data_IF_749296853319
#
_entry.id   IF_749296853319
#
_cell.length_a   1.000
_cell.length_b   1.000
_cell.length_c   1.000
_cell.angle_alpha   90.00
_cell.angle_beta   90.00
_cell.angle_gamma   90.00
#
_symmetry.space_group_name_H-M   'P 1'
#
loop_
_entity.id
_entity.type
_entity.pdbx_description
1 polymer ?
#
# COMPACT_ATOMS: atom_id res chain seq x y z
N UNK A 1 -27.59 18.16 21.59
CA UNK A 1 -28.26 18.98 20.60
C UNK A 1 -28.42 18.13 19.29
N UNK A 2 -29.28 17.10 18.77
CA UNK A 2 -29.35 16.32 17.75
C UNK A 2 -29.68 17.61 16.35
N UNK A 3 -29.10 18.04 15.26
CA UNK A 3 -28.93 19.02 14.54
C UNK A 3 -30.24 18.00 13.61
N UNK A 4 -31.50 18.53 13.66
CA UNK A 4 -32.86 17.85 13.32
C UNK A 4 -32.78 18.36 11.27
N UNK A 5 -32.15 19.80 11.39
CA UNK A 5 -32.09 19.88 10.15
C UNK A 5 -31.04 20.86 10.00
N UNK A 6 -30.10 21.13 8.45
CA UNK A 6 -29.75 22.13 7.93
C UNK A 6 -29.97 22.50 6.70
N UNK A 7 -30.00 23.79 6.57
CA UNK A 7 -30.73 24.54 5.61
C UNK A 7 -29.64 25.21 5.00
N UNK A 8 -29.27 24.73 3.70
CA UNK A 8 -27.97 26.17 3.41
C UNK A 8 -28.68 26.89 1.52
N UNK A 9 -28.12 28.03 1.90
CA UNK A 9 -28.69 28.89 0.63
C UNK A 9 -27.83 28.74 0.04
N UNK A 10 -27.62 28.69 -1.36
CA UNK A 10 -26.05 28.37 -2.36
C UNK A 10 -26.46 28.90 -3.59
N UNK A 11 -25.62 29.77 -4.37
CA UNK A 11 -25.26 30.19 -4.98
C UNK A 11 -24.41 29.78 -6.27
N UNK A 12 -24.97 29.44 -7.89
CA UNK A 12 -24.43 28.56 -8.66
C UNK A 12 -23.91 30.04 -9.99
N UNK A 13 -24.11 31.34 -9.76
CA UNK A 13 -23.70 32.07 -10.33
C UNK A 13 -22.18 32.09 -11.01
N UNK A 14 -21.78 32.33 -12.24
CA UNK A 14 -20.42 32.28 -12.36
C UNK A 14 -19.66 33.01 -11.80
N UNK A 15 -18.51 32.70 -10.89
CA UNK A 15 -17.59 33.85 -10.70
C UNK A 15 -16.24 34.50 -12.04
N UNK A 16 -17.54 35.47 -12.11
CA UNK A 16 -16.41 36.57 -13.10
C UNK A 16 -15.69 37.88 -12.87
N UNK A 17 -15.06 38.35 -14.18
CA UNK A 17 -14.23 39.64 -13.82
C UNK A 17 -13.20 39.57 -12.99
N UNK A 18 -12.90 40.82 -12.01
CA UNK A 18 -12.17 40.75 -11.31
C UNK A 18 -11.76 39.99 -10.15
N UNK A 19 -13.07 39.42 -9.88
CA UNK A 19 -13.06 38.14 -8.69
C UNK A 19 -12.37 36.62 -9.16
N UNK A 20 -12.57 36.91 -10.33
CA UNK A 20 -11.92 35.01 -11.08
C UNK A 20 -10.46 35.81 -11.10
N UNK A 21 -9.89 36.61 -11.62
CA UNK A 21 -8.84 37.56 -11.80
C UNK A 21 -7.59 37.45 -10.50
N UNK A 22 -9.04 37.83 -9.48
CA UNK A 22 -8.18 37.87 -8.07
C UNK A 22 -7.70 36.22 -7.36
N UNK A 23 -8.59 35.55 -7.47
CA UNK A 23 -8.34 34.00 -7.59
C UNK A 23 -7.55 33.70 -8.61
N UNK A 24 -7.30 34.10 -9.67
CA UNK A 24 -6.10 33.43 -10.49
C UNK A 24 -4.96 33.37 -9.88
N UNK A 25 -4.70 35.38 -9.44
CA UNK A 25 -4.03 36.05 -8.52
C UNK A 25 -3.10 35.10 -7.34
N UNK A 26 -4.16 34.95 -6.56
CA UNK A 26 -4.26 34.28 -4.90
C UNK A 26 -3.52 32.53 -5.49
N UNK A 27 -3.87 31.44 -6.70
CA UNK A 27 -3.25 30.24 -6.80
C UNK A 27 -1.94 30.50 -7.49
N UNK A 28 -1.53 31.50 -8.12
CA UNK A 28 -0.29 31.85 -9.05
C UNK A 28 0.91 32.26 -7.73
N UNK A 29 0.44 33.03 -6.58
CA UNK A 29 0.96 33.03 -5.69
C UNK A 29 1.40 31.90 -4.85
N UNK A 30 0.31 31.36 -4.49
CA UNK A 30 0.48 29.94 -4.24
C UNK A 30 1.24 28.50 -4.24
N UNK A 31 1.38 28.71 -5.62
CA UNK A 31 2.15 27.81 -6.50
C UNK A 31 3.40 27.61 -6.05
N UNK A 32 4.20 28.93 -5.78
CA UNK A 32 5.45 29.28 -5.13
C UNK A 32 5.83 27.90 -4.09
N UNK A 33 5.48 27.97 -3.57
CA UNK A 33 5.34 26.63 -2.22
C UNK A 33 4.42 25.37 -2.02
N UNK A 34 3.95 25.34 -3.60
CA UNK A 34 2.93 23.86 -4.00
C UNK A 34 3.87 22.94 -4.61
N UNK A 35 3.52 21.90 -4.20
CA UNK A 35 4.36 20.94 -5.01
C UNK A 35 3.35 20.13 -6.03
N UNK A 36 1.95 20.38 -5.84
CA UNK A 36 0.55 20.31 -6.43
C UNK A 36 -1.05 21.08 -6.10
N UNK A 37 -1.01 20.97 -7.24
CA UNK A 37 -2.61 21.72 -7.20
C UNK A 37 -3.61 20.75 -7.43
N UNK A 38 -4.54 21.35 -7.12
CA UNK A 38 -5.99 20.48 -6.73
C UNK A 38 -7.11 21.04 -6.95
N UNK A 39 -7.73 20.81 -7.95
CA UNK A 39 -9.11 21.81 -8.63
C UNK A 39 -10.31 20.55 -8.35
N UNK A 40 -10.99 21.01 -7.54
CA UNK A 40 -12.24 19.99 -6.73
C UNK A 40 -13.44 21.34 -7.44
N UNK A 41 -14.41 20.66 -9.04
CA UNK A 41 -15.33 21.28 -9.19
C UNK A 41 -16.38 20.67 -8.52
N UNK A 42 -17.32 21.19 -7.40
CA UNK A 42 -18.99 20.79 -7.61
C UNK A 42 -19.58 21.50 -8.17
N UNK A 43 -19.63 21.97 -9.24
CA UNK A 43 -20.82 22.50 -10.34
C UNK A 43 -20.85 23.99 -9.67
N UNK A 44 -20.30 24.96 -8.84
CA UNK A 44 -20.91 25.84 -8.07
C UNK A 44 -20.57 27.33 -7.90
N UNK A 45 -19.73 27.61 -9.13
CA UNK A 45 -20.01 29.33 -10.11
C UNK A 45 -18.32 29.23 -9.88
N UNK A 46 -17.79 28.69 -8.98
CA UNK A 46 -16.40 29.24 -8.90
C UNK A 46 -15.44 28.60 -10.80
N UNK A 47 -15.82 27.17 -10.45
CA UNK A 47 -14.86 26.73 -11.62
C UNK A 47 -15.26 26.92 -12.85
N UNK A 48 -15.62 27.90 -13.42
CA UNK A 48 -15.75 28.45 -14.72
C UNK A 48 -14.57 28.13 -15.60
N UNK A 49 -15.31 27.44 -17.21
CA UNK A 49 -14.36 27.43 -17.93
C UNK A 49 -12.78 28.63 -17.72
N UNK A 50 -13.33 29.48 -17.86
CA UNK A 50 -11.59 30.86 -17.52
C UNK A 50 -11.23 30.36 -16.88
N UNK A 51 -11.28 30.51 -15.73
CA UNK A 51 -10.74 29.86 -14.10
C UNK A 51 -9.54 28.81 -14.28
N UNK A 52 -10.70 27.99 -14.53
CA UNK A 52 -10.43 26.53 -14.87
C UNK A 52 -8.48 26.23 -15.72
N UNK A 53 -8.63 26.93 -17.09
CA UNK A 53 -7.49 27.46 -17.96
C UNK A 53 -6.75 27.99 -17.11
N UNK A 54 -7.26 28.78 -16.58
CA UNK A 54 -6.05 30.03 -16.49
C UNK A 54 -5.68 29.11 -15.25
N UNK A 55 -5.48 28.71 -14.04
CA UNK A 55 -4.92 28.13 -13.14
C UNK A 55 -3.82 26.68 -13.86
N UNK A 56 -4.80 25.88 -14.63
CA UNK A 56 -4.09 24.91 -15.48
C UNK A 56 -2.72 25.38 -15.89
N UNK A 57 -3.18 26.13 -16.67
CA UNK A 57 -2.18 27.32 -17.53
C UNK A 57 -0.89 27.60 -16.15
N UNK A 58 -1.36 28.42 -15.47
CA UNK A 58 -0.33 28.59 -13.97
C UNK A 58 0.38 27.48 -13.51
N UNK A 59 0.07 26.28 -12.97
CA UNK A 59 0.26 25.39 -12.49
C UNK A 59 1.64 24.86 -13.80
N UNK A 60 0.93 24.41 -15.01
CA UNK A 60 2.03 23.94 -15.81
C UNK A 60 2.87 25.01 -16.23
N UNK A 61 3.09 26.48 -15.96
CA UNK A 61 3.96 27.40 -15.77
C UNK A 61 5.05 27.36 -14.65
N UNK A 62 4.76 26.72 -13.68
CA UNK A 62 5.31 26.56 -12.41
C UNK A 62 5.65 25.22 -12.54
N UNK A 63 5.72 24.24 -13.43
CA UNK A 63 5.92 23.25 -13.29
C UNK A 63 5.25 22.26 -12.06
N UNK A 64 4.13 22.73 -11.66
CA UNK A 64 3.51 22.09 -10.59
C UNK A 64 2.54 21.20 -11.09
N UNK A 65 2.21 19.80 -10.66
CA UNK A 65 1.34 18.88 -11.72
C UNK A 65 -0.50 19.21 -10.94
N UNK A 66 -0.87 19.28 -11.91
CA UNK A 66 -2.64 20.16 -11.66
C UNK A 66 -3.26 18.81 -11.88
N UNK A 67 -3.91 18.30 -10.26
CA UNK A 67 -5.11 17.30 -10.44
C UNK A 67 -6.61 17.58 -10.52
N UNK A 68 -7.48 17.54 -11.00
CA UNK A 68 -8.96 18.11 -11.00
C UNK A 68 -9.99 16.65 -10.80
N UNK A 69 -11.18 17.38 -10.01
CA UNK A 69 -12.11 16.19 -10.03
C UNK A 69 -13.42 17.13 -10.56
N UNK A 70 -14.17 16.34 -11.89
CA UNK A 70 -14.89 17.44 -12.47
C UNK A 70 -16.51 17.29 -12.39
N UNK A 71 -16.57 18.33 -12.13
CA UNK A 71 -18.43 18.83 -12.08
C UNK A 71 -19.02 17.71 -13.29
N UNK A 72 -19.73 17.43 -12.47
CA UNK A 72 -20.81 16.55 -13.46
C UNK A 72 -21.59 17.57 -14.64
N UNK A 73 -21.85 17.17 -15.76
CA UNK A 73 -22.04 17.89 -16.81
C UNK A 73 -21.12 18.62 -17.39
N UNK A 74 -20.10 19.34 -16.37
CA UNK A 74 -19.13 20.55 -17.02
C UNK A 74 -18.44 19.86 -18.66
N UNK A 75 -18.13 20.60 -19.82
CA UNK A 75 -17.51 20.04 -20.64
C UNK A 75 -16.51 19.82 -20.86
N UNK A 76 -15.67 18.98 -21.36
CA UNK A 76 -14.09 18.59 -21.60
C UNK A 76 -13.26 19.30 -21.65
N UNK A 77 -13.38 20.69 -22.26
CA UNK A 77 -12.49 21.59 -22.33
C UNK A 77 -12.04 22.36 -21.53
N UNK A 78 -13.27 22.56 -20.46
CA UNK A 78 -13.12 23.30 -18.94
C UNK A 78 -11.63 22.80 -18.27
N UNK A 79 -11.32 21.14 -18.47
CA UNK A 79 -9.99 20.89 -18.35
C UNK A 79 -8.64 20.09 -18.79
N UNK A 80 -8.99 20.26 -20.39
CA UNK A 80 -8.28 20.58 -21.34
C UNK A 80 -6.47 20.90 -20.18
N UNK A 81 -5.15 19.78 -20.23
CA UNK A 81 -4.11 20.16 -20.40
C UNK A 81 -3.68 20.34 -18.77
N UNK A 82 -5.27 19.64 -17.79
CA UNK A 82 -4.58 19.04 -16.61
C UNK A 82 -3.50 17.88 -16.37
N UNK A 83 -3.14 17.87 -15.41
CA UNK A 83 -2.19 16.64 -15.51
C UNK A 83 -2.67 15.47 -15.58
N UNK A 84 -3.54 15.69 -14.08
CA UNK A 84 -4.65 13.91 -13.93
C UNK A 84 -6.16 14.88 -13.95
N UNK A 85 -6.96 13.58 -14.50
CA UNK A 85 -8.52 14.00 -13.74
C UNK A 85 -9.13 12.47 -13.09
N UNK A 86 -9.70 12.83 -12.22
CA UNK A 86 -10.39 11.82 -11.43
C UNK A 86 -11.78 11.51 -11.42
N UNK A 87 -12.61 11.70 -12.79
CA UNK A 87 -13.95 11.24 -12.75
C UNK A 87 -14.40 10.42 -11.83
N UNK A 88 -15.65 10.14 -11.19
CA UNK A 88 -16.54 9.23 -11.91
C UNK A 88 -17.07 8.53 -12.38
N UNK A 89 -17.95 7.62 -12.48
CA UNK A 89 -18.22 6.97 -13.91
C UNK A 89 -19.38 8.06 -14.35
N UNK A 90 -20.39 8.72 -13.76
CA UNK A 90 -21.46 9.26 -14.30
C UNK A 90 -21.13 10.57 -14.86
N UNK A 91 -19.82 11.69 -14.04
CA UNK A 91 -19.29 12.25 -14.88
C UNK A 91 -18.42 11.60 -15.66
N UNK A 92 -17.55 10.78 -16.23
CA UNK A 92 -17.25 10.33 -16.88
C UNK A 92 -17.96 10.12 -18.36
N UNK A 93 -19.23 9.42 -18.23
CA UNK A 93 -20.25 9.18 -19.30
C UNK A 93 -20.70 10.66 -19.75
N UNK A 94 -20.56 11.53 -18.75
CA UNK A 94 -21.84 12.81 -19.22
C UNK A 94 -20.34 13.52 -20.41
N UNK A 95 -18.97 13.41 -19.81
CA UNK A 95 -17.86 14.14 -20.55
C UNK A 95 -17.36 13.54 -21.67
N UNK A 96 -18.02 11.96 -21.90
CA UNK A 96 -17.80 11.25 -23.18
C UNK A 96 -18.92 11.46 -24.39
N UNK A 97 -20.08 11.34 -23.50
CA UNK A 97 -21.44 11.46 -23.95
C UNK A 97 -21.80 9.78 -24.29
N UNK A 98 -21.45 8.56 -23.46
CA UNK A 98 -21.25 7.28 -23.90
C UNK A 98 -21.77 6.93 -22.49
N UNK A 99 -21.92 5.02 -22.10
CA UNK A 99 -22.56 5.13 -21.50
C UNK A 99 -21.48 3.64 -20.89
N UNK A 100 -20.81 3.39 -19.84
CA UNK A 100 -19.86 2.41 -19.24
C UNK A 100 -20.21 1.64 -18.49
N UNK A 101 -20.04 0.69 -18.82
CA UNK A 101 -20.39 -0.81 -18.16
C UNK A 101 -18.97 -0.86 -16.98
N UNK A 102 -19.34 -0.73 -15.73
CA UNK A 102 -18.12 -1.15 -14.95
C UNK A 102 -17.32 -1.88 -14.72
N UNK A 103 -18.04 -3.01 -14.95
CA UNK A 103 -17.48 -4.40 -15.03
C UNK A 103 -16.65 -4.89 -16.47
N UNK A 104 -16.56 -4.50 -17.33
CA UNK A 104 -16.08 -4.65 -18.90
C UNK A 104 -14.99 -3.98 -18.89
N UNK A 105 -13.94 -3.92 -20.42
CA UNK A 105 -13.34 -3.39 -20.80
C UNK A 105 -13.26 -1.52 -20.89
N UNK A 106 -14.50 -1.08 -21.04
CA UNK A 106 -15.48 0.08 -21.65
C UNK A 106 -14.54 0.86 -20.67
N UNK A 107 -14.35 0.51 -19.14
CA UNK A 107 -13.95 1.24 -18.32
C UNK A 107 -12.90 1.91 -18.91
N UNK A 108 -11.71 0.84 -19.19
CA UNK A 108 -10.17 1.51 -19.59
C UNK A 108 -10.30 1.92 -20.68
N UNK A 109 -11.26 1.42 -21.64
CA UNK A 109 -11.42 2.02 -22.72
C UNK A 109 -11.67 3.82 -22.47
N UNK A 110 -12.72 4.03 -21.74
CA UNK A 110 -13.07 5.71 -21.49
C UNK A 110 -11.74 6.19 -20.68
N UNK A 111 -11.70 5.54 -20.18
CA UNK A 111 -9.86 6.52 -18.84
C UNK A 111 -8.82 6.73 -20.19
N UNK A 112 -9.05 5.96 -21.04
CA UNK A 112 -7.82 6.51 -22.30
C UNK A 112 -7.93 7.49 -23.32
N UNK A 113 -9.61 7.65 -23.41
CA UNK A 113 -10.07 8.28 -24.10
C UNK A 113 -10.21 9.82 -23.61
N UNK A 114 -10.69 9.37 -22.34
CA UNK A 114 -10.64 11.28 -21.79
C UNK A 114 -9.09 11.68 -21.84
N UNK A 115 -8.34 10.60 -21.46
CA UNK A 115 -6.69 10.66 -20.92
C UNK A 115 -6.19 11.54 -22.68
N UNK A 116 -6.40 11.10 -23.79
CA UNK A 116 -6.21 11.48 -25.04
C UNK A 116 -7.03 12.76 -24.99
N UNK A 117 -8.05 12.85 -24.85
CA UNK A 117 -9.05 14.27 -25.39
C UNK A 117 -8.59 15.63 -24.57
N UNK A 118 -8.47 14.56 -23.60
CA UNK A 118 -8.11 16.30 -22.53
C UNK A 118 -6.09 16.69 -22.67
N UNK A 119 -5.51 15.54 -23.43
CA UNK A 119 -4.31 15.73 -23.22
C UNK A 119 -3.62 15.69 -21.88
N UNK A 120 -3.84 14.87 -21.07
CA UNK A 120 -3.65 14.33 -20.06
C UNK A 120 -2.48 13.16 -19.58
N UNK A 121 -1.80 13.50 -18.30
CA UNK A 121 -0.81 12.64 -18.16
C UNK A 121 -1.26 11.25 -17.35
N UNK A 122 -2.41 11.33 -16.42
CA UNK A 122 -3.42 10.45 -16.84
C UNK A 122 -4.52 10.10 -15.89
N UNK A 123 -5.59 9.66 -16.09
CA UNK A 123 -7.03 9.74 -15.76
C UNK A 123 -7.28 8.48 -14.79
N UNK A 124 -7.78 8.66 -13.62
CA UNK A 124 -8.09 7.50 -12.68
C UNK A 124 -10.29 8.18 -12.45
N UNK A 125 -10.84 6.95 -13.13
CA UNK A 125 -12.29 6.76 -13.46
C UNK A 125 -12.69 6.01 -12.31
N UNK A 126 -13.00 6.40 -11.19
CA UNK A 126 -13.98 5.59 -9.96
C UNK A 126 -15.05 4.44 -10.73
N UNK A 127 -14.92 3.62 -10.06
CA UNK A 127 -16.40 2.59 -10.47
C UNK A 127 -17.22 2.66 -8.87
N UNK A 128 -16.99 2.73 -8.03
CA UNK A 128 -17.85 2.31 -7.06
C UNK A 128 -17.30 1.20 -6.57
N UNK A 129 -17.79 -0.16 -5.98
CA UNK A 129 -17.50 -1.31 -6.07
C UNK A 129 -16.85 -2.10 -6.64
N UNK A 130 -17.00 -1.86 -8.03
CA UNK A 130 -15.64 -2.30 -9.16
C UNK A 130 -14.33 -1.68 -8.95
N UNK A 131 -13.89 -0.65 -8.03
CA UNK A 131 -12.65 0.22 -7.60
C UNK A 131 -12.63 1.30 -8.48
N UNK A 132 -11.41 1.30 -9.73
CA UNK A 132 -11.00 2.24 -10.69
C UNK A 132 -11.00 1.63 -11.81
N UNK A 133 -10.78 2.62 -13.16
CA UNK A 133 -9.99 2.10 -14.08
C UNK A 133 -8.99 3.23 -14.23
N UNK A 134 -7.79 3.19 -14.17
CA UNK A 134 -6.56 3.97 -14.37
C UNK A 134 -6.09 3.74 -16.46
N UNK A 135 -6.01 5.21 -16.49
CA UNK A 135 -4.55 5.44 -17.53
C UNK A 135 -4.01 6.29 -17.30
N UNK A 136 -2.52 5.97 -18.10
CA UNK A 136 -1.86 6.63 -17.54
C UNK A 136 -0.46 6.88 -18.74
N UNK A 137 0.14 8.25 -19.14
CA UNK A 137 1.50 8.13 -19.94
C UNK A 137 2.14 7.76 -19.24
N UNK A 138 2.84 6.65 -20.23
CA UNK A 138 4.40 6.36 -19.58
C UNK A 138 5.27 6.90 -20.39
N UNK A 139 6.83 6.91 -20.16
CA UNK A 139 8.01 7.69 -20.51
C UNK A 139 8.32 7.42 -21.96
N UNK A 140 7.64 6.58 -22.59
CA UNK A 140 7.98 6.17 -23.88
C UNK A 140 7.08 6.88 -24.58
N UNK A 141 5.74 7.95 -24.43
CA UNK A 141 4.99 8.24 -25.11
C UNK A 141 3.78 7.83 -24.90
N UNK A 142 3.69 5.79 -24.79
CA UNK A 142 2.69 4.87 -24.82
C UNK A 142 1.64 5.16 -23.48
N UNK A 143 0.21 4.78 -23.70
CA UNK A 143 -0.43 4.72 -22.77
C UNK A 143 -0.64 3.19 -22.26
N UNK A 144 -0.43 3.05 -20.67
CA UNK A 144 -1.02 2.74 -19.89
C UNK A 144 -2.25 2.57 -19.26
N UNK A 145 -3.24 1.31 -19.51
CA UNK A 145 -4.34 1.07 -18.43
C UNK A 145 -4.26 0.08 -17.83
N UNK A 146 -4.67 -0.38 -16.64
CA UNK A 146 -4.58 -0.52 -15.44
C UNK A 146 -5.70 -0.72 -14.43
N UNK A 147 -6.30 -2.22 -14.71
CA UNK A 147 -7.40 -1.93 -13.40
C UNK A 147 -7.06 -2.12 -12.09
N UNK A 148 -7.60 -1.33 -11.45
CA UNK A 148 -7.47 -0.94 -9.99
C UNK A 148 -8.73 -2.23 -8.91
N UNK A 149 -8.63 -3.54 -9.01
CA UNK A 149 -9.68 -3.71 -7.76
C UNK A 149 -9.99 -2.69 -6.34
N UNK A 150 -11.11 -2.87 -5.99
CA UNK A 150 -11.57 -2.60 -4.53
C UNK A 150 -11.75 -3.64 -3.38
N UNK A 151 -11.68 -3.81 -2.33
CA UNK A 151 -12.01 -4.88 -1.78
C UNK A 151 -13.78 -4.30 -1.32
N UNK A 152 -14.62 -5.71 -1.80
CA UNK A 152 -15.47 -5.40 -0.98
C UNK A 152 -15.83 -4.77 0.64
N UNK A 153 -16.17 -3.57 0.75
CA UNK A 153 -16.31 -3.19 1.96
C UNK A 153 -17.93 -2.58 2.25
N UNK A 154 -18.16 -2.82 3.77
CA UNK A 154 -19.43 -2.29 4.08
C UNK A 154 -19.71 -0.95 3.84
N UNK A 155 -20.75 -0.52 2.72
CA UNK A 155 -20.65 0.94 2.94
C UNK A 155 -21.78 1.47 3.98
N UNK A 156 -20.90 2.23 4.73
CA UNK A 156 -21.80 2.84 5.11
C UNK A 156 -22.51 4.45 4.38
N UNK A 157 -21.55 5.43 4.11
CA UNK A 157 -21.73 6.48 3.45
C UNK A 157 -20.87 6.74 2.45
N UNK A 158 -21.21 7.30 1.31
CA UNK A 158 -20.39 7.83 0.05
C UNK A 158 -19.35 8.83 -0.31
N UNK A 159 -20.54 9.92 0.90
CA UNK A 159 -19.77 11.17 0.71
C UNK A 159 -18.52 11.45 0.95
N UNK A 160 -18.01 12.33 0.36
CA UNK A 160 -16.36 12.55 1.01
C UNK A 160 -15.20 11.64 -0.49
N UNK A 161 -15.57 10.40 -0.88
CA UNK A 161 -14.83 9.74 -1.20
C UNK A 161 -14.32 10.36 -2.32
N UNK A 162 -15.02 11.14 -3.56
CA UNK A 162 -14.43 12.10 -4.44
C UNK A 162 -13.11 12.26 -4.12
N UNK A 163 -13.40 13.24 -3.06
CA UNK A 163 -12.39 14.54 -2.51
C UNK A 163 -11.31 13.56 -1.79
N UNK A 164 -11.53 12.48 -1.15
CA UNK A 164 -10.04 11.23 -0.81
C UNK A 164 -9.46 10.48 -1.83
N UNK A 165 -10.06 10.20 -3.34
CA UNK A 165 -9.22 10.14 -4.31
C UNK A 165 -8.29 11.42 -4.53
N UNK A 166 -8.75 12.23 -4.75
CA UNK A 166 -8.19 13.51 -5.11
C UNK A 166 -7.10 13.57 -4.51
N UNK A 167 -7.32 13.74 -2.80
CA UNK A 167 -6.30 14.33 -1.85
C UNK A 167 -5.42 12.89 -1.70
N UNK A 168 -5.48 11.77 -1.93
CA UNK A 168 -4.60 10.55 -1.64
C UNK A 168 -3.88 10.62 -3.21
N UNK A 169 -4.54 10.90 -4.03
CA UNK A 169 -3.36 10.54 -5.71
C UNK A 169 -2.37 12.24 -5.83
N UNK A 170 -3.30 13.38 -5.19
CA UNK A 170 -2.34 14.61 -4.66
C UNK A 170 -1.09 14.20 -4.01
N UNK A 171 -1.66 13.56 -2.83
CA UNK A 171 -0.39 13.17 -1.63
C UNK A 171 0.86 11.83 -2.22
N UNK A 172 0.32 10.91 -2.99
CA UNK A 172 1.12 10.45 -3.58
C UNK A 172 2.08 11.00 -4.47
N UNK A 173 1.44 11.43 -5.22
CA UNK A 173 2.23 12.19 -6.65
C UNK A 173 3.09 13.37 -6.23
N UNK A 174 3.07 14.12 -5.08
CA UNK A 174 3.45 14.89 -4.54
C UNK A 174 5.11 14.69 -3.48
N UNK A 175 5.18 13.12 -3.63
CA UNK A 175 5.49 12.17 -2.86
C UNK A 175 6.63 11.19 -3.69
N UNK A 176 6.19 11.90 -5.58
CA UNK A 176 7.13 10.46 -6.15
C UNK A 176 6.61 9.47 -6.51
N UNK A 177 5.00 9.11 -6.09
CA UNK A 177 4.97 7.81 -6.70
C UNK A 177 4.46 7.82 -7.98
N UNK A 178 4.61 6.52 -8.93
CA UNK A 178 4.35 6.51 -10.20
C UNK A 178 2.51 6.56 -10.10
N UNK A 179 1.63 6.72 -11.05
CA UNK A 179 0.51 7.08 -11.18
C UNK A 179 0.13 5.56 -10.94
N UNK A 180 0.32 4.39 -11.24
CA UNK A 180 -0.22 3.18 -10.63
C UNK A 180 -0.39 3.36 -9.11
N UNK A 181 0.62 3.56 -8.28
CA UNK A 181 0.71 3.22 -7.31
C UNK A 181 -0.08 4.62 -6.61
N UNK A 182 0.37 5.59 -7.20
CA UNK A 182 -0.92 7.13 -5.99
C UNK A 182 -2.38 6.78 -6.36
N UNK A 183 -2.82 5.61 -7.67
CA UNK A 183 -4.12 5.51 -8.01
C UNK A 183 -4.64 4.21 -6.50
N UNK A 184 -3.60 3.14 -7.10
CA UNK A 184 -4.23 2.14 -5.62
C UNK A 184 -4.11 2.73 -4.72
N UNK A 185 -2.94 3.73 -3.85
CA UNK A 185 -3.28 4.47 -2.63
C UNK A 185 -4.58 4.84 -2.64
N UNK A 186 -4.97 5.91 -3.49
CA UNK A 186 -6.42 6.38 -3.73
C UNK A 186 -7.59 5.46 -3.48
N UNK A 187 -7.54 4.78 -4.34
CA UNK A 187 -9.19 3.70 -3.94
C UNK A 187 -9.07 2.88 -2.96
N UNK A 188 -7.72 2.62 -2.90
CA UNK A 188 -7.26 2.48 -1.14
C UNK A 188 -8.30 3.39 0.05
N UNK A 189 -7.47 4.46 0.10
CA UNK A 189 -8.21 5.45 1.14
C UNK A 189 -9.91 5.73 0.62
N UNK A 190 -10.01 6.07 -1.02
CA UNK A 190 -11.44 6.08 -0.85
C UNK A 190 -12.75 5.01 -0.04
N UNK A 191 -12.21 3.66 -0.50
CA UNK A 191 -12.50 2.49 0.21
C UNK A 191 -12.89 2.24 1.56
N UNK A 192 -11.51 3.06 2.34
CA UNK A 192 -11.58 3.10 4.17
C UNK A 192 -13.20 4.15 4.44
N UNK A 193 -12.42 5.65 3.41
CA UNK A 193 -13.64 6.49 4.11
C UNK A 193 -15.37 6.15 3.68
N UNK A 194 -15.56 4.87 3.11
CA UNK A 194 -16.96 4.46 2.55
C UNK A 194 -17.37 3.87 3.89
N UNK A 195 -16.60 2.98 4.57
CA UNK A 195 -16.81 2.52 5.68
C UNK A 195 -17.52 3.56 7.00
N UNK A 196 -16.74 4.55 7.15
CA UNK A 196 -17.20 6.02 8.06
C UNK A 196 -18.43 6.82 7.75
N UNK A 197 -19.62 6.94 8.74
CA UNK A 197 -20.35 8.31 8.41
C UNK A 197 -19.90 9.47 8.24
N UNK A 198 -20.21 10.05 7.36
CA UNK A 198 -19.97 11.65 7.15
C UNK A 198 -18.38 11.60 6.46
N UNK A 199 -18.39 12.62 5.45
CA UNK A 199 -16.54 13.10 4.95
C UNK A 199 -16.03 13.22 6.39
N UNK A 200 -14.88 12.55 6.50
CA UNK A 200 -13.87 12.44 7.70
C UNK A 200 -12.72 11.85 7.02
N UNK A 201 -11.70 13.22 7.44
CA UNK A 201 -10.28 12.32 6.72
C UNK A 201 -9.91 10.83 7.44
N UNK A 202 -8.79 10.26 6.38
CA UNK A 202 -8.55 8.57 7.13
C UNK A 202 -7.07 8.99 7.71
N UNK A 203 -6.82 8.52 8.53
CA UNK A 203 -5.06 8.39 9.12
C UNK A 203 -4.42 7.79 8.22
N UNK A 204 -3.67 8.33 7.83
CA UNK A 204 -2.64 7.63 6.82
C UNK A 204 -2.18 6.19 7.38
N UNK A 205 -2.31 5.83 8.26
CA UNK A 205 -1.62 4.74 9.57
C UNK A 205 -2.85 3.81 8.89
N UNK A 206 -4.13 3.84 8.64
CA UNK A 206 -5.22 2.89 8.61
C UNK A 206 -5.24 2.61 6.93
N UNK A 207 -4.66 3.84 5.79
CA UNK A 207 -4.71 3.82 4.24
C UNK A 207 -3.41 2.79 4.27
N UNK A 208 -2.37 3.11 4.94
CA UNK A 208 -1.10 2.21 4.72
C UNK A 208 -1.45 0.53 5.38
N UNK A 209 -2.07 0.60 6.67
CA UNK A 209 -2.08 -1.25 7.16
C UNK A 209 -3.39 -1.44 5.68
N UNK A 210 -3.91 -0.75 5.39
CA UNK A 210 -5.11 -1.39 3.99
C UNK A 210 -4.04 -1.95 2.86
N UNK A 211 -3.45 -1.17 2.41
CA UNK A 211 -2.42 -1.96 1.03
C UNK A 211 -1.99 -2.60 1.70
N UNK A 212 -1.10 -2.52 3.12
CA UNK A 212 -0.23 -3.82 2.95
C UNK A 212 -0.96 -5.17 3.46
N UNK A 213 -2.50 -5.27 4.15
CA UNK A 213 -3.39 -6.18 3.87
C UNK A 213 -3.92 -6.37 2.30
N UNK A 214 -3.86 -5.68 1.45
CA UNK A 214 -3.78 -5.79 -0.42
C UNK A 214 -3.27 -6.68 -0.51
N UNK A 215 -1.76 -6.70 -0.48
CA UNK A 215 -0.21 -7.18 -1.18
C UNK A 215 -0.11 -8.20 -0.15
N UNK A 216 -0.97 -8.71 0.92
CA UNK A 216 -0.73 -10.02 1.54
C UNK A 216 -1.89 -10.95 1.23
N UNK A 217 -2.81 -10.31 0.56
CA UNK A 217 -3.69 -11.32 -0.10
C UNK A 217 -3.09 -11.53 -1.62
N UNK A 218 -2.02 -10.56 -2.21
CA UNK A 218 -1.75 -11.34 -3.06
C UNK A 218 0.01 -11.80 -3.33
N UNK A 219 -0.09 -12.39 -1.69
CA UNK A 219 1.10 -13.09 -0.97
C UNK A 219 2.04 -12.56 -0.63
N UNK A 220 2.28 -11.26 -1.26
CA UNK A 220 3.42 -10.53 -0.33
C UNK A 220 3.37 -10.29 0.52
N UNK A 221 3.99 -11.19 1.72
CA UNK A 221 4.50 -10.86 3.69
C UNK A 221 6.10 -10.41 3.53
N UNK A 222 6.75 -10.12 2.50
CA UNK A 222 7.78 -9.68 2.60
C UNK A 222 7.94 -7.69 3.53
N UNK A 223 8.25 -7.41 4.19
CA UNK A 223 8.23 -6.10 4.68
C UNK A 223 9.66 -6.12 5.03
N UNK A 224 9.50 -4.20 5.51
CA UNK A 224 10.77 -3.57 5.93
C UNK A 224 10.62 -3.79 7.38
N UNK A 225 11.55 -2.89 8.34
CA UNK A 225 11.08 -2.63 9.53
C UNK A 225 9.28 -1.73 9.88
N UNK A 226 9.68 -0.53 9.25
CA UNK A 226 8.88 0.92 9.27
C UNK A 226 7.19 -0.11 8.72
N UNK A 227 7.05 -0.56 7.84
CA UNK A 227 5.83 -1.46 7.52
C UNK A 227 5.79 -2.44 8.59
N UNK A 228 6.54 -2.96 8.99
CA UNK A 228 6.31 -3.84 10.15
C UNK A 228 5.75 -3.93 11.17
N UNK A 229 6.22 -2.23 11.80
CA UNK A 229 5.64 -1.71 12.99
C UNK A 229 4.21 -0.99 12.54
N UNK A 230 4.18 -0.58 11.20
CA UNK A 230 2.57 -0.17 10.76
C UNK A 230 1.59 -1.65 11.34
N UNK A 231 1.89 -2.56 10.64
CA UNK A 231 1.17 -4.02 10.51
C UNK A 231 0.92 -4.50 12.41
N UNK A 232 2.19 -3.94 13.54
CA UNK A 232 1.69 -4.18 14.72
C UNK A 232 1.26 -3.73 15.26
N UNK A 233 1.45 -2.20 15.54
CA UNK A 233 0.50 -0.83 15.66
C UNK A 233 -0.93 -1.56 15.47
N UNK A 234 -1.10 -1.78 14.10
CA UNK A 234 -2.41 -1.66 13.81
C UNK A 234 -3.32 -3.03 14.20
N UNK A 235 -2.25 -4.37 14.81
CA UNK A 235 -2.99 -5.16 15.10
C UNK A 235 -3.51 -4.84 16.83
N UNK A 236 -2.68 -4.57 17.19
CA UNK A 236 -2.76 -4.49 18.89
C UNK A 236 -3.54 -3.12 19.11
N UNK A 237 -4.36 -2.14 18.29
CA UNK A 237 -5.48 -1.31 18.28
C UNK A 237 -6.77 -2.25 17.91
N UNK A 238 -6.45 -3.26 17.64
CA UNK A 238 -7.32 -4.59 17.63
C UNK A 238 -7.33 -5.96 18.73
N UNK A 239 -7.22 -5.36 19.67
CA UNK A 239 -6.31 -6.30 20.82
C UNK A 239 -5.45 -7.70 20.51
N UNK A 240 -4.77 -8.24 19.68
CA UNK A 240 -4.32 -9.14 18.41
C UNK A 240 -2.82 -9.07 19.55
N UNK A 241 -2.33 -10.38 19.35
CA UNK A 241 -1.45 -11.00 20.20
C UNK A 241 -0.68 -11.54 19.15
N UNK A 242 0.30 -10.63 19.42
CA UNK A 242 1.91 -11.04 18.45
C UNK A 242 2.86 -12.31 18.59
N UNK A 243 3.14 -12.64 17.95
CA UNK A 243 3.91 -13.78 17.78
C UNK A 243 5.23 -13.36 17.21
N UNK A 244 6.40 -13.51 17.53
CA UNK A 244 7.65 -13.49 17.04
C UNK A 244 8.50 -15.06 16.97
N UNK A 245 9.07 -15.24 15.96
CA UNK A 245 10.31 -16.08 15.81
C UNK A 245 11.40 -15.54 14.76
N UNK A 246 12.30 -16.20 14.85
CA UNK A 246 13.46 -16.09 13.74
C UNK A 246 14.41 -16.66 13.13
N UNK A 247 15.39 -16.69 12.37
CA UNK A 247 15.88 -17.57 11.50
C UNK A 247 16.34 -17.04 10.45
N UNK A 248 17.67 -18.24 10.13
CA UNK A 248 17.96 -17.64 8.91
C UNK A 248 17.40 -18.62 7.12
N UNK A 249 16.41 -19.55 7.94
CA UNK A 249 15.79 -20.49 6.81
C UNK A 249 15.81 -20.56 5.55
N UNK A 250 17.36 -20.72 5.86
CA UNK A 250 17.95 -21.18 4.50
C UNK A 250 17.97 -22.43 3.85
N UNK A 251 17.91 -23.60 4.10
CA UNK A 251 16.94 -24.68 3.53
C UNK A 251 16.26 -25.01 4.35
N UNK A 252 14.94 -24.84 4.09
CA UNK A 252 13.72 -25.15 4.58
C UNK A 252 13.59 -26.55 4.74
N UNK A 253 13.24 -27.21 5.81
CA UNK A 253 12.48 -28.78 6.11
C UNK A 253 11.55 -28.92 6.82
N UNK A 254 10.69 -30.25 6.86
CA UNK A 254 9.21 -30.11 7.80
C UNK A 254 9.48 -30.10 8.87
N UNK A 255 10.55 -29.75 9.85
CA UNK A 255 10.97 -29.06 11.35
C UNK A 255 10.71 -27.62 11.54
N UNK A 256 11.36 -27.02 10.34
CA UNK A 256 10.58 -25.36 10.14
C UNK A 256 9.21 -25.41 10.24
N UNK A 257 8.44 -26.11 9.20
CA UNK A 257 7.44 -25.66 8.83
C UNK A 257 6.62 -26.60 10.42
N UNK A 258 7.10 -27.34 10.96
CA UNK A 258 6.40 -27.75 12.57
C UNK A 258 6.39 -26.65 13.24
N UNK A 259 7.75 -26.17 13.68
CA UNK A 259 8.25 -24.66 14.24
C UNK A 259 6.92 -23.78 13.86
N UNK A 260 7.12 -23.00 12.81
CA UNK A 260 6.50 -22.24 12.24
C UNK A 260 5.03 -22.16 12.45
N UNK A 261 4.05 -23.16 12.20
CA UNK A 261 2.54 -23.78 12.68
C UNK A 261 2.58 -23.93 14.04
N UNK A 262 3.17 -24.45 15.31
CA UNK A 262 3.16 -24.16 15.94
C UNK A 262 3.38 -22.57 16.98
N UNK A 263 4.17 -21.93 16.77
CA UNK A 263 4.47 -20.33 16.64
C UNK A 263 2.97 -19.63 16.19
N UNK A 264 2.62 -20.31 15.04
CA UNK A 264 1.57 -19.68 14.42
C UNK A 264 0.19 -19.73 15.89
N UNK A 265 0.32 -21.01 16.10
CA UNK A 265 -0.86 -21.26 17.38
C UNK A 265 -0.87 -20.62 18.38
N UNK A 266 0.21 -20.17 19.06
CA UNK A 266 0.95 -19.26 20.19
C UNK A 266 0.13 -18.20 20.18
N UNK A 267 -0.72 -17.01 19.16
CA UNK A 267 -1.59 -15.96 19.42
C UNK A 267 -2.03 -15.63 17.65
N UNK A 268 -2.22 -14.43 17.75
CA UNK A 268 -3.24 -14.28 16.35
C UNK A 268 -2.30 -14.05 14.68
N UNK A 269 -1.30 -13.67 15.00
CA UNK A 269 -0.49 -12.93 14.15
C UNK A 269 1.18 -13.56 14.37
N UNK A 270 1.86 -14.39 13.60
CA UNK A 270 3.31 -14.50 13.70
C UNK A 270 4.18 -13.86 12.50
N UNK A 271 4.76 -13.03 12.94
CA UNK A 271 6.02 -12.11 12.66
C UNK A 271 7.77 -13.27 12.78
N UNK A 272 8.38 -13.47 11.06
CA UNK A 272 9.48 -13.70 11.06
C UNK A 272 10.32 -13.24 10.99
N UNK A 273 11.06 -12.63 12.07
CA UNK A 273 12.55 -11.61 11.42
C UNK A 273 13.77 -13.01 10.92
N UNK A 274 13.84 -12.50 9.38
CA UNK A 274 15.01 -13.43 8.63
C UNK A 274 16.08 -12.63 8.86
N UNK A 275 17.05 -13.26 8.98
CA UNK A 275 18.55 -13.02 8.74
C UNK A 275 18.77 -12.83 6.94
N UNK A 276 19.54 -11.54 6.82
CA UNK A 276 19.72 -11.27 5.67
C UNK A 276 21.03 -12.29 5.10
N UNK A 277 21.78 -11.93 4.23
CA UNK A 277 22.73 -12.47 3.15
C UNK A 277 24.27 -12.75 4.13
N UNK A 278 24.45 -11.88 4.52
CA UNK A 278 25.72 -10.90 5.48
C UNK A 278 25.57 -11.60 6.51
N UNK A 279 24.54 -11.52 7.41
CA UNK A 279 24.24 -11.88 8.92
C UNK A 279 24.63 -13.48 9.19
N UNK A 280 23.98 -13.90 8.35
CA UNK A 280 24.11 -15.70 7.63
C UNK A 280 25.44 -15.88 7.06
N UNK A 281 26.11 -15.35 6.28
CA UNK A 281 27.53 -15.80 6.50
C UNK A 281 28.16 -15.53 7.59
N UNK A 282 28.20 -14.15 8.34
CA UNK A 282 28.92 -14.24 9.31
C UNK A 282 29.07 -15.05 10.27
N UNK A 283 27.51 -15.73 10.39
CA UNK A 283 27.18 -16.83 11.51
C UNK A 283 27.93 -18.01 11.39
N UNK A 284 27.08 -18.46 9.68
CA UNK A 284 27.10 -19.84 9.42
C UNK A 284 28.87 -20.19 8.53
N UNK A 285 29.52 -19.24 7.78
CA UNK A 285 30.51 -18.97 7.29
C UNK A 285 30.35 -18.63 5.69
N UNK A 286 31.22 -18.59 5.06
CA UNK A 286 30.97 -18.08 3.70
C UNK A 286 30.87 -18.96 2.24
N UNK A 287 30.26 -20.24 3.05
CA UNK A 287 29.55 -20.84 1.84
C UNK A 287 27.80 -20.66 2.39
N UNK A 288 27.43 -19.93 2.82
CA UNK A 288 26.04 -19.66 3.51
C UNK A 288 25.83 -18.32 3.51
N UNK A 289 24.55 -17.78 2.71
CA UNK A 289 23.42 -18.92 2.85
C UNK A 289 23.72 -19.34 1.14
N UNK A 290 22.96 -20.73 1.22
CA UNK A 290 22.34 -21.27 0.05
C UNK A 290 21.53 -20.47 -1.20
N UNK A 291 20.88 -20.24 -0.72
CA UNK A 291 19.60 -19.20 -1.11
C UNK A 291 19.40 -17.79 -0.36
N UNK A 292 19.43 -16.81 -1.82
CA UNK A 292 19.78 -15.44 -0.74
C UNK A 292 18.26 -14.72 -0.57
N UNK A 293 18.49 -13.90 0.41
CA UNK A 293 17.51 -13.34 0.99
C UNK A 293 15.86 -13.35 -0.09
N UNK A 294 16.23 -12.92 -1.28
CA UNK A 294 14.91 -12.77 -1.48
C UNK A 294 14.36 -14.33 -2.02
N UNK A 295 15.17 -15.57 -2.28
CA UNK A 295 14.26 -16.69 -2.64
C UNK A 295 13.75 -16.85 -1.30
N UNK A 296 14.29 -17.11 -0.04
CA UNK A 296 14.14 -17.40 1.80
C UNK A 296 12.48 -16.73 1.60
N UNK A 297 12.62 -15.40 1.58
CA UNK A 297 11.67 -14.64 1.71
C UNK A 297 10.12 -15.14 1.24
N UNK A 298 10.46 -15.80 0.03
CA UNK A 298 9.52 -16.07 -1.35
C UNK A 298 8.69 -17.17 -0.64
N UNK A 299 9.60 -17.91 -0.39
CA UNK A 299 9.53 -19.32 0.15
C UNK A 299 8.57 -19.13 1.81
N UNK A 300 9.00 -18.57 2.48
CA UNK A 300 8.20 -18.56 3.82
C UNK A 300 6.88 -17.05 3.39
N UNK A 301 6.77 -16.68 2.50
CA UNK A 301 5.29 -16.24 2.39
C UNK A 301 4.52 -16.75 1.90
N UNK A 302 5.03 -17.68 1.18
CA UNK A 302 3.83 -18.45 0.62
C UNK A 302 3.54 -19.84 1.83
N UNK A 303 3.97 -19.56 2.98
CA UNK A 303 3.37 -20.12 4.17
C UNK A 303 2.46 -19.83 4.90
N UNK A 304 1.22 -20.51 5.01
CA UNK A 304 -0.11 -20.04 5.92
C UNK A 304 -0.05 -19.77 7.38
N UNK A 305 0.74 -20.18 8.19
CA UNK A 305 1.38 -20.19 9.18
C UNK A 305 2.58 -18.89 9.56
N UNK A 306 2.80 -18.26 8.42
CA UNK A 306 3.60 -16.95 8.73
C UNK A 306 2.60 -15.88 7.62
N UNK A 307 2.34 -14.91 9.14
CA UNK A 307 1.66 -13.32 8.52
C UNK A 307 2.85 -12.40 7.98
N UNK A 308 3.85 -12.27 8.14
CA UNK A 308 4.79 -11.31 8.22
C UNK A 308 6.59 -11.70 8.05
N UNK A 309 7.34 -11.29 7.26
CA UNK A 309 8.47 -11.86 7.14
C UNK A 309 9.19 -10.27 7.27
N UNK A 310 9.97 -9.97 7.85
CA UNK A 310 11.27 -8.95 8.27
C UNK A 310 12.32 -8.82 8.40
N UNK A 311 13.32 -8.82 7.19
CA UNK A 311 14.65 -9.10 7.28
C UNK A 311 15.46 -7.97 7.93
N UNK A 312 16.87 -8.76 8.68
CA UNK A 312 17.51 -8.00 9.76
C UNK A 312 18.89 -8.33 9.18
N UNK A 313 19.89 -7.43 9.66
CA UNK A 313 21.01 -7.52 9.40
C UNK A 313 22.17 -7.62 10.38
N UNK A 314 21.77 -7.37 11.56
CA UNK A 314 22.75 -8.03 12.91
C UNK A 314 22.72 -9.20 13.22
N UNK A 315 23.46 -9.28 14.10
CA UNK A 315 24.29 -10.62 14.70
C UNK A 315 22.97 -11.29 15.32
N UNK A 316 22.19 -10.51 15.82
CA UNK A 316 21.03 -11.20 16.94
C UNK A 316 19.47 -10.33 16.52
N UNK A 317 18.79 -10.76 16.90
CA UNK A 317 17.46 -10.26 16.91
C UNK A 317 16.97 -9.17 17.51
N UNK A 318 17.80 -9.03 18.69
CA UNK A 318 17.43 -8.07 19.83
C UNK A 318 16.93 -6.54 19.31
N UNK A 319 17.19 -5.76 18.29
CA UNK A 319 17.04 -4.55 17.97
C UNK A 319 15.37 -4.90 17.21
N UNK A 320 15.42 -5.81 16.28
CA UNK A 320 13.69 -6.34 15.84
C UNK A 320 13.11 -6.58 16.36
N UNK A 321 13.45 -7.06 17.96
CA UNK A 321 12.83 -7.87 19.31
C UNK A 321 12.02 -6.78 20.21
N UNK A 322 13.11 -5.32 20.23
CA UNK A 322 12.67 -3.71 20.80
C UNK A 322 12.33 -3.17 19.86
N UNK A 323 11.71 -3.10 18.67
CA UNK A 323 11.25 -2.41 18.08
C UNK A 323 9.62 -3.24 17.87
N UNK A 324 9.44 -4.63 18.04
CA UNK A 324 8.26 -5.26 17.60
C UNK A 324 7.18 -5.69 19.05
N UNK A 325 8.27 -5.56 20.06
CA UNK A 325 7.62 -6.07 21.15
C UNK A 325 7.14 -7.35 21.07
N UNK A 326 7.18 -8.19 20.89
CA UNK A 326 6.16 -9.12 20.49
C UNK A 326 5.74 -9.74 21.92
N UNK A 327 4.60 -10.23 22.01
CA UNK A 327 3.65 -11.20 23.52
C UNK A 327 4.37 -12.21 23.14
N UNK A 328 4.84 -13.13 22.68
CA UNK A 328 5.55 -14.59 22.42
C UNK A 328 6.10 -14.73 21.76
N UNK A 329 7.51 -15.24 22.32
CA UNK A 329 8.83 -15.40 21.50
C UNK A 329 8.37 -16.66 21.52
N UNK A 330 8.94 -17.00 20.18
CA UNK A 330 9.33 -18.78 20.20
C UNK A 330 10.40 -18.83 18.94
N UNK A 331 10.69 -20.23 19.96
CA UNK A 331 12.18 -20.90 19.41
C UNK A 331 11.61 -22.39 19.38
N UNK A 332 12.76 -23.36 18.95
CA UNK A 332 12.85 -24.62 19.14
C UNK A 332 13.13 -24.84 19.96
N UNK A 333 12.54 -26.13 20.62
CA UNK A 333 13.10 -26.79 21.76
C UNK A 333 14.49 -27.12 21.92
N UNK A 334 15.20 -26.88 20.95
CA UNK A 334 16.92 -27.17 21.17
C UNK A 334 17.38 -26.47 21.66
N UNK A 335 17.29 -24.96 22.81
CA UNK A 335 17.70 -24.00 23.24
C UNK A 335 17.23 -24.56 24.95
N UNK A 336 17.90 -23.77 25.51
CA UNK A 336 17.25 -23.94 27.13
C UNK A 336 16.65 -22.60 27.01
N UNK A 337 15.81 -22.44 28.22
CA UNK A 337 15.14 -21.36 27.70
C UNK A 337 16.13 -19.92 28.58
N UNK A 338 16.73 -20.35 29.16
CA UNK A 338 17.98 -19.47 29.39
C UNK A 338 18.98 -18.49 28.01
N UNK A 339 18.99 -19.89 27.18
CA UNK A 339 19.48 -19.69 26.51
C UNK A 339 19.03 -18.46 24.84
N UNK A 340 17.30 -18.73 25.00
CA UNK A 340 16.85 -17.72 23.69
C UNK A 340 17.15 -16.27 24.17
N UNK A 341 17.87 -15.98 23.16
CA UNK A 341 18.39 -15.01 22.43
C UNK A 341 16.84 -13.87 22.89
N UNK A 342 16.84 -12.69 23.54
CA UNK A 342 15.82 -11.61 23.01
C UNK A 342 14.52 -12.00 24.66
N UNK A 343 14.79 -13.67 25.10
CA UNK A 343 14.02 -13.66 26.07
C UNK A 343 13.23 -12.95 27.65
N UNK A 344 14.36 -12.66 28.00
CA UNK A 344 14.68 -12.01 29.27
C UNK A 344 13.74 -10.70 29.08
N UNK A 345 14.49 -10.18 27.95
CA UNK A 345 13.58 -8.74 27.54
C UNK A 345 12.37 -9.02 27.42
N UNK A 346 11.53 -10.04 26.25
CA UNK A 346 10.15 -10.01 26.12
C UNK A 346 9.25 -9.97 27.42
N UNK A 347 9.85 -10.79 28.30
CA UNK A 347 9.01 -11.46 29.46
C UNK A 347 9.30 -9.95 30.71
N UNK A 348 10.29 -8.71 30.08
CA UNK A 348 10.74 -7.77 31.09
C UNK A 348 9.03 -6.14 30.67
N UNK A 349 8.69 -6.95 29.34
CA UNK A 349 7.57 -6.35 29.43
C UNK A 349 6.39 -7.02 29.72
N UNK A 350 6.50 -8.10 30.01
CA UNK A 350 5.69 -9.07 30.41
C UNK A 350 4.86 -9.99 29.08
N UNK A 351 5.37 -9.91 28.38
CA UNK A 351 5.53 -11.51 27.02
C UNK A 351 5.97 -12.79 27.78
N UNK A 352 5.69 -13.85 26.67
CA UNK A 352 6.53 -14.95 27.32
C UNK A 352 6.92 -15.48 25.99
N UNK A 353 7.58 -16.30 26.47
CA UNK A 353 8.55 -17.36 26.05
C UNK A 353 8.40 -18.61 25.49
N UNK A 354 7.84 -19.57 24.33
CA UNK A 354 7.31 -20.64 24.18
C UNK A 354 8.59 -21.51 23.08
N UNK A 355 8.64 -22.21 23.93
CA UNK A 355 9.82 -23.73 23.26
C UNK A 355 8.70 -24.38 22.75
N UNK A 356 9.23 -24.43 20.82
CA UNK A 356 7.99 -25.32 20.38
C UNK A 356 8.88 -26.70 20.06
N UNK A 357 8.29 -27.79 20.01
CA UNK A 357 8.21 -29.12 19.85
C UNK A 357 9.45 -29.49 18.92
N UNK A 358 10.49 -29.51 18.72
CA UNK A 358 11.00 -30.09 17.54
C UNK A 358 10.59 -31.55 17.18
N UNK A 359 10.54 -31.36 15.68
CA UNK A 359 10.33 -33.30 14.91
C UNK A 359 11.64 -33.80 15.16
N UNK A 360 11.43 -34.95 15.95
CA UNK A 360 13.41 -35.76 15.83
C UNK A 360 13.56 -35.59 15.05
N UNK A 361 15.16 -35.29 14.97
CA UNK A 361 16.11 -36.03 13.64
C UNK A 361 16.24 -35.12 12.52
N UNK A 362 16.06 -34.18 12.19
CA UNK A 362 16.10 -33.22 10.76
C UNK A 362 16.55 -31.69 11.16
N UNK A 363 17.98 -31.89 11.18
CA UNK A 363 18.56 -30.22 11.24
C UNK A 363 19.39 -30.16 9.80
N UNK A 364 18.98 -28.72 9.42
CA UNK A 364 19.75 -28.63 7.74
C UNK A 364 21.25 -29.00 8.01
N UNK A 365 21.83 -28.32 9.30
CA UNK A 365 23.36 -28.98 8.99
C UNK A 365 23.44 -30.65 8.72
N UNK A 366 22.61 -31.65 9.33
CA UNK A 366 22.49 -32.80 9.05
C UNK A 366 22.22 -33.12 7.86
N UNK A 367 21.51 -32.70 7.12
CA UNK A 367 20.91 -32.78 5.67
C UNK A 367 22.28 -32.11 4.64
N UNK A 368 23.07 -31.05 4.82
CA UNK A 368 24.66 -30.62 4.01
C UNK A 368 25.33 -31.81 4.29
N UNK A 369 25.49 -31.91 5.57
CA UNK A 369 26.92 -33.29 5.90
C UNK A 369 26.28 -34.16 5.20
N UNK A 370 25.06 -35.05 4.54
CA UNK A 370 24.61 -35.82 4.08
C UNK A 370 24.95 -36.11 2.63
N UNK A 371 24.61 -34.48 2.09
CA UNK A 371 25.24 -34.38 0.97
C UNK A 371 26.66 -34.48 0.66
N UNK A 372 27.25 -33.60 1.20
CA UNK A 372 29.47 -33.62 1.56
C UNK A 372 29.49 -35.18 1.72
N UNK A 373 28.75 -35.81 2.45
CA UNK A 373 29.34 -37.80 2.22
C UNK A 373 28.90 -38.76 1.28
N UNK A 374 27.46 -37.89 0.56
CA UNK A 374 27.41 -39.03 -0.56
C UNK A 374 28.12 -38.09 -2.02
N UNK A 375 28.75 -37.03 -1.96
CA UNK A 375 29.98 -36.74 -2.83
C UNK A 375 31.01 -37.26 -2.98
N UNK A 376 31.81 -38.25 -1.96
CA UNK A 376 32.68 -38.76 -1.86
C UNK A 376 32.87 -40.04 -3.00
N UNK A 377 31.74 -40.17 -4.06
CA UNK A 377 31.18 -41.38 -4.64
C UNK A 377 31.67 -41.28 -5.91
N UNK A 378 32.63 -41.74 -6.72
CA UNK A 378 32.90 -41.42 -8.37
C UNK A 378 33.59 -39.97 -8.89
N UNK A 379 34.52 -39.61 -8.70
CA UNK A 379 35.66 -39.10 -9.86
C UNK A 379 35.50 -40.61 -10.77
N UNK A 380 35.27 -40.68 -12.38
CA UNK A 380 35.66 -41.59 -13.14
C UNK A 380 37.22 -41.42 -13.24
N UNK A 381 37.74 -42.69 -12.66
CA UNK A 381 39.28 -42.43 -13.40
C UNK A 381 39.47 -42.99 -15.00
N UNK A 382 39.93 -42.21 -15.72
CA UNK A 382 40.09 -42.22 -16.85
C UNK A 382 39.66 -43.54 -17.66
#
# INVERSE_FOLDING_TARGET
PQKMLRMDEESRAPVEGKTAEMLAKAVERALEDSSTLCVEDYGKGVCTQWLCQEVVALAKRAGVESLVDPALGAPLERYRGCTALTPNRTEAEALLGVEIDPASTQALEAAAQLLDALEAQAVALTLDRHGAALAARRADGSTATTRLPTRAREVYDVTGAGDMVLAAMAAGRANGLAWEDAARLANIAAGLEVEVFGARPIPLERVHRAALLEERAQGLKLRTLEETLVEVAALRREGKTIVFTNGCFDILHAGHIALLREARAQGDALFVGLNDDDSVRRLKGPGRPVHPLADRAAVLSELRSVDCVTPFAEDTPIPLIQAIRPDVLVKGDEYDRSEVVGGELVESWGGRVHLARTLDGRSTSRAVRKLHEAGAFEEPMR
#
